data_IF_673066485890
#
_entry.id   IF_673066485890
#
_cell.length_a   1.000
_cell.length_b   1.000
_cell.length_c   1.000
_cell.angle_alpha   90.00
_cell.angle_beta   90.00
_cell.angle_gamma   90.00
#
_symmetry.space_group_name_H-M   'P 1'
#
loop_
_entity.id
_entity.type
_entity.pdbx_description
1 polymer ?
#
# COMPACT_ATOMS: atom_id res chain seq x y z
N UNK A 1 8.31 -72.84 40.24
CA UNK A 1 8.44 -72.71 38.95
C UNK A 1 7.12 -70.64 38.93
N UNK A 2 8.40 -70.00 38.92
CA UNK A 2 7.71 -68.71 39.14
C UNK A 2 7.70 -68.25 37.80
N UNK A 3 6.11 -67.81 37.76
CA UNK A 3 5.93 -66.71 36.04
C UNK A 3 5.98 -65.12 36.42
N UNK A 4 7.00 -64.83 35.57
CA UNK A 4 7.15 -63.33 35.22
C UNK A 4 5.85 -62.81 34.45
N UNK A 5 5.15 -61.71 35.27
CA UNK A 5 4.11 -61.29 34.06
C UNK A 5 4.73 -59.95 33.72
N UNK A 6 5.21 -59.71 32.56
CA UNK A 6 5.84 -58.94 31.89
C UNK A 6 4.91 -57.71 31.45
N UNK A 7 4.75 -56.45 31.86
CA UNK A 7 3.27 -55.83 32.14
C UNK A 7 4.08 -54.91 30.84
N UNK A 8 3.75 -54.47 29.78
CA UNK A 8 3.74 -53.78 28.69
C UNK A 8 3.27 -52.41 29.18
N UNK A 9 3.59 -51.30 29.90
CA UNK A 9 3.54 -50.04 29.81
C UNK A 9 3.23 -48.97 28.57
N UNK A 10 1.84 -49.19 28.10
CA UNK A 10 1.93 -48.18 26.96
C UNK A 10 1.82 -47.04 26.83
N UNK A 11 3.00 -46.57 26.82
CA UNK A 11 3.09 -44.92 26.96
C UNK A 11 1.62 -44.39 25.74
N UNK A 12 0.98 -44.06 25.86
CA UNK A 12 0.37 -42.92 25.07
C UNK A 12 1.03 -41.33 24.41
N UNK A 13 1.82 -41.73 23.59
CA UNK A 13 2.27 -40.22 23.31
C UNK A 13 0.89 -39.28 22.58
N UNK A 14 0.48 -38.74 23.20
CA UNK A 14 -0.77 -37.44 22.71
C UNK A 14 0.62 -36.28 22.16
N UNK A 15 0.54 -36.98 20.40
CA UNK A 15 0.83 -35.68 19.32
C UNK A 15 -0.30 -34.84 19.97
N UNK A 16 0.49 -33.75 20.96
CA UNK A 16 0.16 -32.38 20.35
C UNK A 16 0.51 -31.83 19.21
N UNK A 17 -0.78 -31.99 18.45
CA UNK A 17 -0.83 -31.16 17.29
C UNK A 17 -1.02 -29.12 17.36
N UNK A 18 0.62 -29.17 16.61
CA UNK A 18 0.33 -28.15 17.04
C UNK A 18 -0.49 -26.83 15.77
N UNK A 19 -1.62 -26.78 16.19
CA UNK A 19 -2.50 -26.24 15.12
C UNK A 19 -2.41 -25.04 14.80
N UNK A 20 -1.93 -25.22 13.22
CA UNK A 20 -1.79 -23.54 12.96
C UNK A 20 -2.65 -22.73 12.85
N UNK A 21 -2.02 -21.72 13.36
CA UNK A 21 -3.48 -20.81 13.18
C UNK A 21 -3.99 -19.89 12.36
N UNK A 22 -4.97 -20.31 12.30
CA UNK A 22 -5.73 -19.93 10.11
C UNK A 22 -5.79 -18.65 10.77
N UNK A 23 -5.33 -18.12 9.68
CA UNK A 23 -5.62 -16.50 9.73
C UNK A 23 -6.23 -16.50 8.39
N UNK A 24 -7.86 -15.34 8.36
CA UNK A 24 -8.52 -14.75 7.17
C UNK A 24 -8.11 -13.77 6.53
N UNK A 25 -7.52 -13.82 6.00
CA UNK A 25 -6.94 -12.45 5.25
C UNK A 25 -8.33 -11.71 3.71
N UNK A 26 -8.69 -10.61 4.09
CA UNK A 26 -8.84 -9.64 3.14
C UNK A 26 -8.19 -9.15 1.81
N UNK A 27 -8.81 -9.26 1.20
CA UNK A 27 -8.73 -8.52 -0.29
C UNK A 27 -9.33 -7.76 -1.14
N UNK A 28 -9.08 -6.52 -1.05
CA UNK A 28 -9.44 -4.97 -0.77
C UNK A 28 -9.51 -4.27 -2.65
N UNK A 29 -10.27 -4.24 -3.49
CA UNK A 29 -9.84 -3.38 -4.86
C UNK A 29 -10.03 -2.15 -4.59
N UNK A 30 -8.29 -1.45 -4.39
CA UNK A 30 -8.10 -0.01 -4.56
C UNK A 30 -8.29 0.95 -5.50
N UNK A 31 -9.31 1.89 -5.82
CA UNK A 31 -9.36 2.71 -7.64
C UNK A 31 -8.81 4.09 -7.29
N UNK A 32 -8.01 4.27 -8.12
CA UNK A 32 -7.85 6.16 -7.85
C UNK A 32 -8.98 6.44 -8.69
N UNK A 33 -9.54 7.42 -7.69
CA UNK A 33 -11.24 7.54 -8.01
C UNK A 33 -11.33 9.44 -8.32
N UNK A 34 -10.53 9.80 -8.29
CA UNK A 34 -10.13 11.05 -8.70
C UNK A 34 -9.07 12.13 -8.41
N UNK A 35 -8.38 13.07 -9.04
CA UNK A 35 -7.10 13.86 -8.98
C UNK A 35 -7.20 15.07 -8.73
N UNK A 36 -7.27 15.74 -7.78
CA UNK A 36 -7.14 17.43 -7.29
C UNK A 36 -6.05 17.58 -8.15
N UNK A 37 -5.97 18.84 -8.80
CA UNK A 37 -4.82 19.62 -8.99
C UNK A 37 -5.48 21.15 -8.55
N UNK A 38 -4.44 22.26 -8.65
CA UNK A 38 -4.72 23.44 -8.12
C UNK A 38 -5.74 23.69 -9.31
N UNK A 39 -6.57 24.86 -8.76
CA UNK A 39 -7.93 25.61 -8.97
C UNK A 39 -7.60 26.29 -10.71
N UNK A 40 -6.31 26.56 -10.85
CA UNK A 40 -6.05 26.84 -12.56
C UNK A 40 -5.61 26.01 -12.93
N UNK A 41 -5.49 24.39 -12.59
CA UNK A 41 -4.46 23.97 -13.36
C UNK A 41 -5.28 22.92 -14.83
N UNK A 42 -6.39 23.80 -15.35
CA UNK A 42 -6.56 23.04 -16.30
C UNK A 42 -6.14 24.22 -17.31
N UNK A 43 -5.70 25.65 -16.76
CA UNK A 43 -5.48 26.31 -17.48
C UNK A 43 -3.42 26.05 -17.72
N UNK A 44 -3.13 25.67 -16.66
CA UNK A 44 -1.54 25.35 -16.56
C UNK A 44 -1.38 23.85 -17.14
N UNK A 45 -2.20 23.01 -16.87
CA UNK A 45 -1.54 21.61 -17.41
C UNK A 45 -2.68 20.96 -18.45
N UNK A 46 -3.75 22.06 -18.93
CA UNK A 46 -4.75 21.34 -20.39
C UNK A 46 -5.51 20.28 -19.49
N UNK A 47 -6.25 19.74 -20.48
CA UNK A 47 -7.26 18.70 -20.15
C UNK A 47 -6.25 17.31 -19.34
N UNK A 48 -7.40 16.90 -18.08
CA UNK A 48 -7.17 15.59 -17.24
C UNK A 48 -7.76 14.43 -18.06
N UNK A 49 -6.81 13.45 -17.95
CA UNK A 49 -7.59 12.18 -18.27
C UNK A 49 -6.97 10.94 -17.34
N UNK A 50 -7.99 10.61 -16.42
CA UNK A 50 -7.65 9.05 -15.87
C UNK A 50 -8.62 8.21 -16.53
N UNK A 51 -7.46 7.06 -17.08
CA UNK A 51 -8.05 5.58 -17.20
C UNK A 51 -7.54 4.65 -16.63
N UNK A 52 -8.33 3.45 -16.33
CA UNK A 52 -8.09 2.54 -15.55
C UNK A 52 -7.80 1.29 -16.86
N UNK A 53 -6.63 0.25 -16.39
CA UNK A 53 -6.25 -0.63 -17.46
C UNK A 53 -5.68 -1.69 -16.65
N UNK A 54 -5.83 -2.85 -17.14
CA UNK A 54 -5.02 -3.73 -16.64
C UNK A 54 -4.20 -4.34 -17.08
N UNK A 55 -2.20 -4.93 -16.40
CA UNK A 55 -1.68 -5.29 -16.59
C UNK A 55 -1.25 -6.93 -16.38
N UNK A 56 -1.79 -7.58 -17.08
CA UNK A 56 -1.90 -9.07 -16.38
C UNK A 56 -3.46 -8.96 -15.14
N UNK A 57 -2.82 -9.69 -14.25
CA UNK A 57 -4.31 -9.81 -13.39
C UNK A 57 -4.24 -8.26 -12.32
N UNK A 58 -3.44 -7.17 -12.46
CA UNK A 58 -2.87 -6.49 -12.06
C UNK A 58 -3.70 -5.28 -12.07
N UNK A 59 -4.64 -4.25 -11.76
CA UNK A 59 -5.33 -3.44 -11.80
C UNK A 59 -4.34 -1.94 -12.30
N UNK A 60 -3.91 -0.85 -13.06
CA UNK A 60 -3.51 -0.15 -13.14
C UNK A 60 -4.13 1.59 -13.52
N UNK A 61 -4.20 2.37 -13.01
CA UNK A 61 -4.74 3.65 -13.17
C UNK A 61 -3.64 4.57 -13.50
N UNK A 62 -3.79 4.95 -14.70
CA UNK A 62 -3.10 6.20 -15.33
C UNK A 62 -4.01 7.34 -15.50
N UNK A 63 -3.28 8.52 -15.04
CA UNK A 63 -3.21 10.31 -14.88
C UNK A 63 -2.56 10.51 -15.76
N UNK A 64 -2.75 11.62 -17.06
CA UNK A 64 -2.23 12.38 -18.09
C UNK A 64 -2.70 13.40 -18.24
N UNK A 65 -1.70 14.70 -17.87
CA UNK A 65 -1.82 15.90 -18.16
C UNK A 65 -0.79 16.11 -19.41
N UNK A 66 -0.94 17.26 -19.72
CA UNK A 66 0.34 18.29 -20.44
C UNK A 66 1.57 17.93 -20.18
N UNK A 67 2.17 17.74 -18.56
CA UNK A 67 3.42 17.66 -17.99
C UNK A 67 3.96 16.48 -17.56
N UNK A 68 2.79 15.98 -17.43
CA UNK A 68 3.24 14.56 -16.56
C UNK A 68 2.50 13.17 -17.33
N UNK A 69 2.57 12.32 -17.55
CA UNK A 69 1.99 10.82 -16.85
C UNK A 69 2.22 10.33 -15.99
N UNK A 70 1.54 9.81 -15.10
CA UNK A 70 1.74 8.83 -13.90
C UNK A 70 0.68 7.83 -14.01
N UNK A 71 1.57 6.50 -13.71
CA UNK A 71 0.34 5.14 -13.58
C UNK A 71 0.90 4.75 -12.28
N UNK A 72 -0.58 4.11 -11.63
CA UNK A 72 0.14 3.77 -10.26
C UNK A 72 -0.56 2.56 -10.19
N UNK A 73 -0.12 1.61 -9.29
CA UNK A 73 -0.35 0.56 -8.94
C UNK A 73 -0.79 0.09 -7.18
N UNK A 74 -1.61 0.18 -6.70
CA UNK A 74 -1.52 -0.07 -5.29
C UNK A 74 -1.58 -1.65 -5.09
N UNK A 75 -0.78 -1.86 -3.89
CA UNK A 75 -0.52 -3.36 -3.27
C UNK A 75 -0.92 -3.14 -2.21
N UNK A 76 -0.76 -4.46 -1.07
CA UNK A 76 -1.21 -4.29 -0.43
C UNK A 76 -0.64 -3.68 1.14
N UNK A 77 0.37 -2.81 0.63
CA UNK A 77 1.43 -2.46 1.76
C UNK A 77 1.91 -0.73 1.15
N UNK A 78 1.83 -0.50 -0.12
CA UNK A 78 2.63 0.74 -0.67
C UNK A 78 1.99 0.74 -1.85
N UNK A 79 1.47 2.28 -2.02
CA UNK A 79 1.38 2.43 -3.79
C UNK A 79 3.04 2.63 -4.67
N UNK A 80 2.64 2.06 -5.53
CA UNK A 80 3.69 1.91 -6.74
C UNK A 80 3.12 3.11 -7.75
N UNK A 81 3.87 3.16 -8.67
CA UNK A 81 4.05 4.36 -9.49
C UNK A 81 5.12 4.25 -10.41
N UNK A 82 4.85 4.96 -11.41
CA UNK A 82 5.98 5.41 -12.38
C UNK A 82 5.04 5.99 -13.24
N UNK A 83 6.21 7.64 -13.28
CA UNK A 83 6.26 9.02 -13.93
C UNK A 83 6.65 9.20 -14.50
N UNK A 84 6.19 9.81 -15.70
CA UNK A 84 6.79 10.11 -16.72
C UNK A 84 6.96 11.34 -17.37
N UNK A 85 7.76 12.39 -17.59
CA UNK A 85 8.20 13.66 -17.60
C UNK A 85 7.70 14.02 -19.28
N UNK A 86 6.45 14.65 -19.74
CA UNK A 86 6.31 15.10 -20.42
C UNK A 86 6.08 16.67 -20.74
N UNK A 87 6.66 17.16 -20.16
CA UNK A 87 6.95 18.59 -19.97
C UNK A 87 8.05 18.84 -20.82
N UNK A 88 8.51 19.93 -21.27
CA UNK A 88 9.72 20.33 -21.83
C UNK A 88 11.51 20.55 -21.43
N UNK A 89 11.02 21.06 -19.65
CA UNK A 89 11.71 20.92 -18.25
C UNK A 89 12.07 19.66 -17.63
N UNK A 90 13.29 19.92 -17.04
CA UNK A 90 13.64 18.83 -16.05
C UNK A 90 12.30 18.66 -14.86
N UNK A 91 11.54 18.06 -14.13
CA UNK A 91 11.31 17.93 -12.79
C UNK A 91 11.68 17.80 -12.02
N UNK A 92 11.11 18.31 -10.32
CA UNK A 92 12.16 17.60 -9.54
C UNK A 92 10.67 16.93 -8.24
N UNK A 93 10.95 15.50 -8.01
CA UNK A 93 10.11 15.37 -7.28
C UNK A 93 10.86 15.37 -5.09
N UNK A 94 10.29 16.32 -4.49
CA UNK A 94 10.66 16.26 -3.48
C UNK A 94 9.94 15.14 -2.21
N UNK A 95 10.70 14.13 -1.33
CA UNK A 95 9.86 12.96 -1.12
C UNK A 95 9.40 13.71 0.22
N UNK A 96 10.32 14.71 0.94
CA UNK A 96 9.67 15.26 2.18
C UNK A 96 8.59 15.98 2.14
N UNK A 97 8.28 16.10 1.23
CA UNK A 97 6.93 16.86 0.99
C UNK A 97 5.28 16.34 -0.02
N UNK A 98 5.95 14.65 0.35
CA UNK A 98 4.56 14.12 0.40
C UNK A 98 4.04 13.61 1.07
N UNK A 99 2.68 13.72 0.89
CA UNK A 99 2.27 13.48 2.21
C UNK A 99 0.77 11.81 1.83
N UNK A 100 0.81 11.41 2.98
CA UNK A 100 -0.24 10.56 2.37
C UNK A 100 -1.41 10.51 3.82
N UNK A 101 -2.84 9.97 3.43
CA UNK A 101 -4.04 10.06 4.07
C UNK A 101 -4.58 8.73 3.83
N UNK A 102 -4.37 8.47 5.31
CA UNK A 102 -5.46 7.07 5.60
C UNK A 102 -6.82 7.15 5.55
N UNK A 103 -7.27 5.99 5.28
CA UNK A 103 -9.01 5.38 5.52
C UNK A 103 -9.28 6.34 6.52
N UNK A 104 -8.89 7.12 7.72
CA UNK A 104 -9.56 7.18 9.03
C UNK A 104 -9.10 9.19 8.69
N UNK A 105 -8.46 9.40 8.00
CA UNK A 105 -8.23 11.25 7.56
C UNK A 105 -6.81 11.27 8.03
N UNK A 106 -6.16 10.54 9.14
CA UNK A 106 -4.89 10.36 9.35
C UNK A 106 -3.65 10.76 8.18
N UNK A 107 -2.58 11.97 8.49
CA UNK A 107 -1.64 12.74 7.53
C UNK A 107 -0.53 11.74 7.96
N UNK A 108 0.35 11.41 7.47
CA UNK A 108 1.98 10.89 7.44
C UNK A 108 3.08 10.89 6.57
N UNK A 109 3.56 10.63 6.62
CA UNK A 109 5.14 10.89 5.75
C UNK A 109 5.07 9.71 5.41
N UNK A 110 5.68 10.00 4.11
CA UNK A 110 6.24 8.36 3.32
C UNK A 110 7.60 8.55 2.96
N UNK A 111 8.32 6.92 2.99
CA UNK A 111 9.55 6.70 2.43
C UNK A 111 9.07 6.19 1.24
N UNK A 112 10.30 6.55 0.56
CA UNK A 112 10.57 6.06 -0.98
C UNK A 112 11.90 5.04 -1.00
N UNK A 113 11.69 4.61 -2.15
CA UNK A 113 12.30 2.88 -2.51
C UNK A 113 13.92 3.53 -2.41
N UNK A 114 14.90 2.42 -1.81
CA UNK A 114 16.33 2.81 -1.39
C UNK A 114 16.36 3.59 0.12
N UNK A 115 15.34 3.64 0.47
CA UNK A 115 15.28 4.82 1.85
C UNK A 115 15.33 3.33 2.75
N UNK A 116 16.45 3.55 3.96
CA UNK A 116 16.34 2.11 5.12
C UNK A 116 15.51 2.70 5.64
N UNK A 117 14.94 1.09 6.64
CA UNK A 117 13.80 1.48 7.63
C UNK A 117 14.54 1.98 9.02
N UNK A 118 15.59 2.11 9.49
CA UNK A 118 15.81 3.04 10.32
C UNK A 118 16.15 4.44 10.06
N UNK A 119 16.28 5.02 9.02
CA UNK A 119 15.99 6.40 8.39
C UNK A 119 14.45 6.90 7.61
N UNK A 120 13.77 6.04 8.00
CA UNK A 120 12.45 6.05 7.38
C UNK A 120 11.44 7.89 7.77
N UNK A 121 12.70 8.18 9.14
CA UNK A 121 12.09 9.74 9.76
C UNK A 121 13.16 10.47 9.09
N UNK A 122 14.08 10.13 8.41
CA UNK A 122 15.18 11.27 7.87
C UNK A 122 14.43 12.03 6.90
N UNK A 123 15.25 12.94 6.29
CA UNK A 123 15.32 14.10 5.37
C UNK A 123 15.64 13.28 4.10
N UNK A 124 14.89 12.51 3.30
CA UNK A 124 15.21 12.24 1.78
C UNK A 124 15.46 12.91 0.55
N UNK A 125 16.80 12.77 -0.44
CA UNK A 125 17.03 13.43 -1.50
C UNK A 125 16.14 13.95 -2.17
N UNK A 126 16.03 14.77 -2.69
CA UNK A 126 14.75 14.94 -4.45
C UNK A 126 15.38 14.01 -5.23
N UNK A 127 14.71 13.61 -6.02
CA UNK A 127 14.13 12.86 -7.44
C UNK A 127 14.76 14.07 -8.58
N UNK A 128 14.97 13.78 -9.28
CA UNK A 128 15.61 14.86 -10.72
C UNK A 128 14.71 13.82 -11.90
N UNK A 129 13.84 14.03 -12.91
CA UNK A 129 13.14 13.82 -13.64
C UNK A 129 13.39 14.41 -15.09
N UNK A 130 14.35 14.20 -15.61
CA UNK A 130 14.31 14.91 -17.41
C UNK A 130 13.67 14.82 -18.53
N UNK A 131 13.44 15.50 -18.91
CA UNK A 131 12.39 15.96 -20.24
C UNK A 131 12.26 14.59 -20.75
N UNK A 132 11.22 14.12 -21.11
CA UNK A 132 10.93 12.68 -21.85
C UNK A 132 11.83 11.33 -21.05
N UNK A 133 12.09 11.26 -19.65
CA UNK A 133 12.40 10.24 -18.74
C UNK A 133 11.31 10.10 -17.88
N UNK A 134 11.40 8.84 -17.16
CA UNK A 134 10.73 7.81 -16.25
C UNK A 134 11.12 8.04 -15.05
N UNK A 135 10.09 7.75 -13.81
CA UNK A 135 10.98 7.50 -12.49
C UNK A 135 10.03 6.37 -12.13
N UNK A 136 10.41 4.86 -11.95
CA UNK A 136 9.57 4.01 -11.10
C UNK A 136 9.86 4.00 -9.88
N UNK A 137 9.09 4.04 -8.82
CA UNK A 137 9.24 3.96 -7.38
C UNK A 137 8.01 3.99 -6.54
N UNK A 138 8.31 3.86 -5.15
CA UNK A 138 7.28 3.35 -4.09
C UNK A 138 6.70 4.43 -3.43
N UNK A 139 5.75 4.94 -2.41
CA UNK A 139 5.50 5.70 -1.59
C UNK A 139 5.05 4.20 -0.88
N UNK A 140 5.37 4.03 0.46
CA UNK A 140 5.35 3.24 2.08
C UNK A 140 5.30 4.61 3.27
N UNK A 141 4.06 4.31 3.97
CA UNK A 141 3.41 5.51 4.75
C UNK A 141 4.57 5.26 5.88
N UNK A 142 5.24 5.79 6.69
CA UNK A 142 6.61 5.96 7.93
C UNK A 142 5.68 5.24 8.96
N UNK A 143 4.60 5.59 8.97
CA UNK A 143 3.73 4.73 10.05
C UNK A 143 3.46 2.98 10.52
N UNK A 144 3.68 2.52 8.96
CA UNK A 144 3.45 1.24 9.03
C UNK A 144 4.52 0.80 8.95
N UNK A 145 5.73 1.31 9.06
CA UNK A 145 7.33 0.25 9.11
C UNK A 145 7.55 0.40 10.54
N UNK A 146 7.82 -0.58 11.29
CA UNK A 146 8.18 -1.32 13.09
C UNK A 146 8.68 -1.98 13.51
N UNK A 147 9.83 -1.94 14.21
CA UNK A 147 10.44 -3.26 14.89
C UNK A 147 10.09 -3.75 15.58
N UNK A 148 10.05 -4.91 15.67
CA UNK A 148 9.90 -6.26 16.77
C UNK A 148 10.86 -6.23 17.40
N UNK A 149 11.51 -6.50 19.12
CA UNK A 149 12.34 -7.19 19.78
C UNK A 149 12.53 -8.50 19.52
N UNK A 150 13.23 -9.07 19.66
CA UNK A 150 13.97 -10.59 20.65
C UNK A 150 14.20 -11.54 19.60
N UNK A 151 14.27 -12.63 19.57
CA UNK A 151 14.71 -13.82 18.87
C UNK A 151 14.29 -13.83 17.55
N UNK A 152 13.30 -13.75 17.18
CA UNK A 152 12.44 -13.71 16.07
C UNK A 152 12.03 -12.23 15.38
N UNK A 153 13.10 -11.07 16.00
CA UNK A 153 12.42 -9.77 15.70
C UNK A 153 12.68 -9.41 14.53
N UNK A 154 12.94 -8.12 14.12
CA UNK A 154 13.00 -7.68 12.92
C UNK A 154 11.92 -6.35 12.75
N UNK A 155 12.59 -6.24 11.22
CA UNK A 155 11.77 -4.60 10.65
C UNK A 155 10.86 -5.45 10.05
N UNK A 156 9.52 -5.15 10.12
CA UNK A 156 8.46 -5.37 9.76
C UNK A 156 7.21 -3.84 8.96
N UNK A 157 6.25 -4.41 8.13
CA UNK A 157 5.55 -3.80 7.83
C UNK A 157 3.74 -3.69 7.86
N UNK A 158 3.09 -2.68 8.24
CA UNK A 158 1.34 -2.90 8.13
C UNK A 158 1.06 -2.79 6.58
N UNK A 159 0.10 -3.38 6.99
CA UNK A 159 -0.71 -3.45 5.57
C UNK A 159 -1.27 -1.83 5.69
N UNK A 160 -1.47 -0.98 4.22
CA UNK A 160 -2.29 0.05 4.14
C UNK A 160 -3.70 0.40 4.59
N UNK A 161 -4.49 -1.02 4.38
CA UNK A 161 -5.70 -1.16 4.99
C UNK A 161 -5.79 -2.23 5.90
N UNK A 162 -6.60 -2.50 7.48
CA UNK A 162 -6.32 -3.77 8.20
C UNK A 162 -7.10 -5.05 7.16
N UNK A 163 -5.98 -5.86 7.07
CA UNK A 163 -7.02 -7.09 6.24
C UNK A 163 -6.56 -8.46 6.82
N UNK A 164 -6.05 -8.36 8.10
CA UNK A 164 -6.12 -9.98 8.46
C UNK A 164 -6.56 -10.40 9.77
N UNK A 165 -7.47 -11.31 10.15
CA UNK A 165 -8.37 -11.29 10.90
C UNK A 165 -8.36 -12.65 11.20
N UNK A 166 -8.38 -13.05 12.73
CA UNK A 166 -8.11 -14.50 13.51
C UNK A 166 -9.30 -15.69 13.02
N UNK A 167 -10.32 -14.77 13.06
CA UNK A 167 -11.50 -15.71 13.12
C UNK A 167 -12.66 -15.24 11.27
N UNK A 168 -13.49 -16.21 11.21
CA UNK A 168 -14.48 -15.91 10.39
C UNK A 168 -15.23 -14.92 10.72
N UNK A 169 -15.55 -15.28 11.47
CA UNK A 169 -16.71 -13.96 12.10
C UNK A 169 -16.30 -12.91 12.86
N UNK A 170 -14.86 -12.65 12.64
CA UNK A 170 -14.37 -11.35 12.95
C UNK A 170 -14.01 -10.70 11.26
N UNK A 171 -13.67 -11.55 10.12
CA UNK A 171 -13.71 -11.57 9.38
C UNK A 171 -14.47 -10.98 8.32
N UNK A 172 -15.92 -11.62 9.16
CA UNK A 172 -17.38 -11.18 8.36
C UNK A 172 -17.62 -9.69 8.74
N UNK A 173 -17.47 -9.42 9.79
CA UNK A 173 -17.38 -8.52 10.93
C UNK A 173 -17.51 -6.96 11.03
N UNK A 174 -15.55 -7.16 10.08
CA UNK A 174 -14.89 -6.02 10.18
C UNK A 174 -14.29 -5.64 9.19
N UNK A 175 -14.41 -7.11 7.37
CA UNK A 175 -13.80 -6.83 6.36
C UNK A 175 -14.86 -5.62 5.65
N UNK A 176 -15.49 -5.54 5.87
CA UNK A 176 -16.48 -4.49 4.97
C UNK A 176 -16.41 -3.17 5.60
N UNK A 177 -15.40 -2.71 6.88
CA UNK A 177 -15.91 -1.57 7.64
C UNK A 177 -15.09 -0.58 6.73
N UNK A 178 -14.42 -1.22 5.54
CA UNK A 178 -12.87 -0.18 4.53
C UNK A 178 -13.55 0.05 3.78
N UNK A 179 -14.50 -0.50 2.66
CA UNK A 179 -15.32 -0.55 1.74
C UNK A 179 -15.91 0.68 1.68
N UNK A 180 -15.45 1.79 0.65
CA UNK A 180 -16.49 3.20 0.95
C UNK A 180 -15.60 3.91 1.40
N UNK A 181 -14.18 3.85 2.02
CA UNK A 181 -13.34 4.54 2.46
C UNK A 181 -12.52 5.43 1.66
N UNK A 182 -11.67 6.27 2.01
CA UNK A 182 -10.71 7.11 0.92
C UNK A 182 -9.38 6.56 1.60
N UNK A 183 -8.19 7.30 0.50
CA UNK A 183 -6.64 7.34 1.00
C UNK A 183 -6.42 8.59 0.04
N UNK A 184 -5.62 9.15 0.80
CA UNK A 184 -4.87 10.06 -0.60
C UNK A 184 -3.52 10.06 -0.15
N UNK A 185 -2.58 10.70 -2.14
CA UNK A 185 -1.95 11.30 -1.78
C UNK A 185 -1.40 12.14 -2.33
N UNK A 186 -0.64 13.17 -1.43
CA UNK A 186 -0.17 14.56 -2.12
C UNK A 186 0.95 14.60 -2.27
N UNK A 187 1.19 14.81 -3.94
CA UNK A 187 2.92 14.52 -4.54
C UNK A 187 2.90 16.17 -5.28
N UNK A 188 3.55 17.13 -4.43
CA UNK A 188 4.01 18.29 -4.62
C UNK A 188 5.51 17.85 -6.02
N UNK A 189 5.15 18.54 -6.92
CA UNK A 189 5.66 18.11 -8.20
C UNK A 189 6.06 19.67 -8.74
N UNK A 190 7.56 19.66 -8.35
CA UNK A 190 8.49 20.94 -8.91
C UNK A 190 8.88 21.10 -10.61
N UNK A 191 7.61 21.83 -11.41
CA UNK A 191 8.50 22.29 -13.03
C UNK A 191 8.61 23.59 -12.94
N UNK A 192 9.98 23.29 -13.32
CA UNK A 192 10.85 24.49 -13.25
C UNK A 192 11.24 25.16 -11.90
N UNK A 193 10.24 26.31 -11.13
CA UNK A 193 10.41 26.66 -9.91
C UNK A 193 9.09 26.67 -9.18
N UNK A 194 8.15 26.33 -9.99
CA UNK A 194 6.82 26.28 -9.75
C UNK A 194 6.21 24.86 -8.94
N UNK A 195 5.72 24.86 -8.08
CA UNK A 195 4.95 23.94 -7.38
C UNK A 195 3.68 23.42 -7.68
N UNK A 196 3.67 22.30 -7.93
CA UNK A 196 2.42 22.30 -8.67
C UNK A 196 1.38 20.80 -7.49
N UNK A 197 0.65 20.82 -6.97
CA UNK A 197 0.28 20.28 -5.84
C UNK A 197 -0.89 19.38 -6.51
N UNK A 198 -0.27 17.82 -6.85
CA UNK A 198 -1.14 17.03 -7.24
C UNK A 198 -1.97 16.21 -5.75
N UNK A 199 -2.96 15.79 -5.74
CA UNK A 199 -3.70 14.91 -5.04
C UNK A 199 -4.43 14.03 -5.40
N UNK A 200 -3.84 12.56 -5.70
CA UNK A 200 -4.56 11.13 -5.80
C UNK A 200 -5.11 10.90 -4.84
N UNK A 201 -6.74 10.44 -4.94
CA UNK A 201 -7.46 10.21 -3.81
C UNK A 201 -7.76 8.34 -4.78
N UNK A 202 -7.52 7.45 -3.67
CA UNK A 202 -8.14 6.32 -4.07
C UNK A 202 -8.97 5.83 -3.23
N UNK A 203 -9.91 5.15 -3.78
CA UNK A 203 -11.33 4.88 -3.21
C UNK A 203 -10.96 3.26 -2.89
N UNK A 204 -11.51 2.62 -1.65
CA UNK A 204 -11.28 0.84 -1.40
C UNK A 204 -12.85 1.00 -2.12
N UNK A 205 -13.21 -0.03 -3.48
CA UNK A 205 -14.20 0.13 -4.11
C UNK A 205 -15.11 -1.30 -3.69
N UNK A 206 -14.33 -2.05 -3.41
CA UNK A 206 -15.06 -3.08 -2.80
C UNK A 206 -13.93 -4.18 -2.02
N UNK A 207 -14.56 -5.15 -1.20
CA UNK A 207 -13.73 -6.35 -1.14
C UNK A 207 -13.89 -7.81 -1.95
N UNK A 208 -12.94 -8.02 -2.38
CA UNK A 208 -12.42 -9.14 -3.49
C UNK A 208 -12.80 -10.62 -3.38
N UNK A 209 -12.96 -11.21 -1.58
CA UNK A 209 -13.20 -12.26 -1.27
C UNK A 209 -14.18 -12.36 -0.36
N UNK A 210 -15.49 -11.65 -0.77
CA UNK A 210 -16.20 -11.59 0.62
C UNK A 210 -16.96 -13.34 1.65
N UNK A 211 -16.50 -14.15 0.73
CA UNK A 211 -16.74 -15.62 1.06
C UNK A 211 -15.82 -16.40 2.12
N UNK A 212 -14.82 -15.70 2.00
CA UNK A 212 -13.61 -15.90 2.97
C UNK A 212 -14.35 -16.32 4.48
N UNK A 213 -15.02 -15.95 4.85
CA UNK A 213 -15.17 -15.55 6.33
C UNK A 213 -17.00 -16.22 6.63
N UNK A 214 -17.59 -17.19 5.32
CA UNK A 214 -18.50 -17.61 5.18
C UNK A 214 -17.94 -19.10 5.22
N UNK A 215 -18.65 -19.35 6.95
CA UNK A 215 -18.35 -21.11 7.39
C UNK A 215 -19.54 -22.00 6.54
N UNK A 216 -19.56 -23.20 5.88
CA UNK A 216 -20.25 -24.01 5.40
C UNK A 216 -20.79 -24.70 5.94
#
# INVERSE_FOLDING_TARGET
MIKKVFIFAFVAMTLTSCGMLKSYTASYNVQLAAVESPADAKKQFGETKVVTFKDGEIDKYRYEDDFIEIVWYVSSKQFNFKLTNKSSHTIKINWDDISFVDYDGKVGRVMHAGVKYTDRNSSQPASTVPRGASIEDILLPTENVYYISGQYGGWREKYLIPCVYDTPEKFAAGANDYVGKTMKVLMPIMIENVQNDYTFEFNIASLLNPEVGKTK
#
